data_IF_757022444230
#
_entry.id   IF_757022444230
#
_cell.length_a   1.000
_cell.length_b   1.000
_cell.length_c   1.000
_cell.angle_alpha   90.00
_cell.angle_beta   90.00
_cell.angle_gamma   90.00
#
_symmetry.space_group_name_H-M   'P 1'
#
loop_
_entity.id
_entity.type
_entity.pdbx_description
1 polymer ?
#
# COMPACT_ATOMS: atom_id res chain seq x y z
N UNK A 1 4.77 15.51 14.23
CA UNK A 1 4.31 14.83 13.13
C UNK A 1 3.38 15.33 11.96
N UNK A 2 2.43 14.08 11.88
CA UNK A 2 0.97 13.50 11.76
C UNK A 2 0.60 14.94 12.12
N UNK A 3 0.19 15.73 13.19
CA UNK A 3 -0.21 16.96 13.92
C UNK A 3 0.14 18.42 12.72
N UNK A 4 1.78 18.00 12.35
CA UNK A 4 2.06 19.34 10.91
C UNK A 4 1.25 18.59 10.06
N UNK A 5 1.49 17.60 9.45
CA UNK A 5 0.67 17.29 8.01
C UNK A 5 -0.47 17.66 8.23
N UNK A 6 -1.48 17.07 8.96
CA UNK A 6 -2.85 17.25 9.23
C UNK A 6 -3.16 18.99 9.26
N UNK A 7 -2.35 19.99 9.93
CA UNK A 7 -2.63 21.42 9.99
C UNK A 7 -2.31 21.88 9.28
N UNK A 8 -1.27 21.38 8.23
CA UNK A 8 -0.67 21.60 6.90
C UNK A 8 -1.72 21.73 5.55
N UNK A 9 -2.49 20.79 5.97
CA UNK A 9 -3.67 20.13 4.43
C UNK A 9 -4.84 21.64 4.97
N UNK A 10 -5.39 21.60 6.02
CA UNK A 10 -5.53 22.89 6.35
C UNK A 10 -5.47 24.52 6.07
N UNK A 11 -4.41 24.44 5.99
CA UNK A 11 -3.76 25.87 5.90
C UNK A 11 -3.22 25.80 4.52
N UNK A 12 -2.92 25.10 3.59
CA UNK A 12 -2.97 25.05 2.41
C UNK A 12 -4.19 25.21 1.60
N UNK A 13 -4.91 24.20 2.17
CA UNK A 13 -6.57 24.73 1.53
C UNK A 13 -7.30 25.53 1.53
N UNK A 14 -7.14 26.71 2.83
CA UNK A 14 -7.47 27.67 3.31
C UNK A 14 -6.75 28.70 2.68
N UNK A 15 -5.42 28.79 2.24
CA UNK A 15 -4.63 29.82 1.04
C UNK A 15 -5.28 29.74 -0.32
N UNK A 16 -5.39 28.46 -0.64
CA UNK A 16 -5.80 27.86 -2.04
C UNK A 16 -7.02 28.72 -2.20
N UNK A 17 -8.11 28.22 -0.95
CA UNK A 17 -9.78 28.75 -1.16
C UNK A 17 -9.88 30.15 -1.08
N UNK A 18 -9.20 31.06 -0.69
CA UNK A 18 -8.85 32.43 -0.31
C UNK A 18 -8.59 32.99 -1.82
N UNK A 19 -7.39 31.96 -2.86
CA UNK A 19 -7.07 32.69 -3.91
C UNK A 19 -8.15 32.53 -4.71
N UNK A 20 -9.01 31.26 -4.94
CA UNK A 20 -9.66 31.08 -5.65
C UNK A 20 -11.17 31.95 -5.34
N UNK A 21 -11.48 32.17 -4.20
CA UNK A 21 -12.41 33.03 -3.74
C UNK A 21 -12.47 34.67 -4.32
N UNK A 22 -10.87 35.33 -3.86
CA UNK A 22 -10.53 36.62 -4.04
C UNK A 22 -10.13 36.88 -5.11
N UNK A 23 -9.09 36.15 -6.04
CA UNK A 23 -9.05 36.16 -6.95
C UNK A 23 -9.68 35.54 -8.22
N UNK A 24 -10.06 34.62 -7.75
CA UNK A 24 -11.28 33.59 -9.09
C UNK A 24 -12.11 33.83 -9.10
N UNK A 25 -12.76 34.48 -8.27
CA UNK A 25 -14.43 34.99 -8.20
C UNK A 25 -14.88 33.52 -8.09
N UNK A 26 -14.65 32.64 -7.29
CA UNK A 26 -15.44 31.37 -7.13
C UNK A 26 -16.20 31.50 -4.85
N UNK A 27 -16.95 31.87 -5.11
CA UNK A 27 -18.04 32.08 -4.08
C UNK A 27 -17.93 30.82 -3.25
N UNK A 28 -17.99 29.69 -4.05
CA UNK A 28 -18.47 28.79 -3.70
C UNK A 28 -17.53 27.86 -3.14
N UNK A 29 -16.37 28.04 -3.38
CA UNK A 29 -14.97 27.25 -2.83
C UNK A 29 -15.44 26.59 -1.47
N UNK A 30 -15.48 27.53 -0.61
CA UNK A 30 -15.97 27.28 0.87
C UNK A 30 -17.04 26.30 1.62
N UNK A 31 -18.13 26.86 0.28
CA UNK A 31 -19.46 25.56 0.45
C UNK A 31 -19.00 24.28 0.17
N UNK A 32 -18.25 24.28 -1.18
CA UNK A 32 -17.49 22.74 -1.74
C UNK A 32 -16.80 22.45 -0.71
N UNK A 33 -15.61 22.75 -0.02
CA UNK A 33 -15.09 22.78 0.81
C UNK A 33 -15.34 22.09 2.35
N UNK A 34 -16.70 22.64 2.70
CA UNK A 34 -17.37 22.00 3.85
C UNK A 34 -17.87 20.41 3.42
N UNK A 35 -19.27 20.51 2.52
CA UNK A 35 -19.55 19.41 1.64
C UNK A 35 -18.66 18.54 1.67
N UNK A 36 -17.24 18.63 1.38
CA UNK A 36 -16.28 17.70 1.19
C UNK A 36 -15.67 17.15 2.36
N UNK A 37 -15.62 18.12 3.76
CA UNK A 37 -15.48 17.39 5.12
C UNK A 37 -16.57 16.66 5.53
N UNK A 38 -18.06 16.73 5.17
CA UNK A 38 -19.05 15.58 5.80
C UNK A 38 -19.47 14.68 4.87
N UNK A 39 -18.49 14.47 3.62
CA UNK A 39 -18.56 13.40 2.77
C UNK A 39 -17.80 12.59 2.75
N UNK A 40 -16.26 12.93 3.30
CA UNK A 40 -15.43 11.89 3.69
C UNK A 40 -15.18 11.57 5.54
N UNK A 41 -15.82 12.27 6.17
CA UNK A 41 -16.39 11.73 7.25
C UNK A 41 -17.57 10.47 6.77
N UNK A 42 -18.67 10.41 6.18
CA UNK A 42 -19.36 9.57 5.64
C UNK A 42 -18.80 8.27 5.36
N UNK A 43 -17.73 8.47 4.39
CA UNK A 43 -17.26 7.68 3.41
C UNK A 43 -15.99 6.67 4.74
N UNK A 44 -15.22 7.36 5.61
CA UNK A 44 -14.65 6.55 6.61
C UNK A 44 -15.21 6.05 6.99
N UNK A 45 -16.81 5.75 7.37
CA UNK A 45 -18.15 4.73 8.30
C UNK A 45 -17.63 4.19 7.21
N UNK A 46 -18.22 4.04 5.82
CA UNK A 46 -18.56 2.88 4.65
C UNK A 46 -17.30 2.03 5.00
N UNK A 47 -16.17 2.91 4.89
CA UNK A 47 -14.69 1.96 5.15
C UNK A 47 -14.72 1.36 5.81
N UNK A 48 -14.95 1.89 7.05
CA UNK A 48 -14.77 0.62 8.25
C UNK A 48 -15.83 0.18 8.55
N UNK A 49 -17.09 0.03 7.83
CA UNK A 49 -18.40 -1.46 8.01
C UNK A 49 -17.63 -2.57 6.79
N UNK A 50 -16.66 -2.59 6.06
CA UNK A 50 -15.95 -3.10 5.02
C UNK A 50 -14.87 -3.73 6.53
N UNK A 51 -13.91 -2.55 6.77
CA UNK A 51 -12.65 -3.06 7.60
C UNK A 51 -13.35 -3.87 8.73
N UNK A 52 -14.53 -3.58 9.59
CA UNK A 52 -14.96 -4.73 10.48
C UNK A 52 -14.93 -6.05 10.23
N UNK A 53 -15.76 -6.49 8.77
CA UNK A 53 -15.70 -7.51 8.26
C UNK A 53 -14.37 -8.15 8.01
N UNK A 54 -13.52 -7.72 7.09
CA UNK A 54 -12.16 -7.92 6.33
C UNK A 54 -11.43 -8.32 7.65
N UNK A 55 -10.81 -7.60 8.72
CA UNK A 55 -10.07 -7.63 10.25
C UNK A 55 -10.96 -8.83 10.80
N UNK A 56 -12.08 -9.04 10.34
CA UNK A 56 -12.76 -10.31 11.51
C UNK A 56 -12.24 -11.87 10.97
N UNK A 57 -12.61 -11.61 9.51
CA UNK A 57 -12.47 -12.92 8.85
C UNK A 57 -10.80 -13.22 8.71
N UNK A 58 -10.03 -12.34 8.91
CA UNK A 58 -8.34 -13.10 8.66
C UNK A 58 -7.82 -12.86 9.64
N UNK A 59 -8.15 -12.01 10.74
CA UNK A 59 -7.95 -12.30 12.00
C UNK A 59 -8.34 -14.27 12.38
N UNK A 60 -9.47 -14.14 12.36
CA UNK A 60 -9.77 -15.73 12.76
C UNK A 60 -9.01 -16.42 11.86
N UNK A 61 -8.32 -17.07 10.95
CA UNK A 61 -7.89 -17.30 9.82
C UNK A 61 -6.41 -17.66 10.06
N UNK A 62 -5.88 -16.22 10.94
CA UNK A 62 -4.51 -16.30 11.62
C UNK A 62 -4.63 -16.64 12.85
N UNK A 63 -5.51 -16.71 13.52
CA UNK A 63 -5.48 -17.34 14.73
C UNK A 63 -5.38 -18.90 14.84
N UNK A 64 -5.99 -19.53 13.74
CA UNK A 64 -5.76 -20.97 13.28
C UNK A 64 -4.52 -21.28 13.31
N UNK A 65 -3.59 -20.09 11.94
CA UNK A 65 -2.45 -20.70 11.52
C UNK A 65 -1.31 -20.50 12.79
N UNK A 66 -1.63 -19.70 13.77
CA UNK A 66 -0.34 -19.42 15.14
C UNK A 66 -0.90 -20.82 15.91
N UNK A 67 -2.69 -20.97 16.09
CA UNK A 67 -2.43 -21.77 17.24
C UNK A 67 -1.86 -23.50 16.28
N UNK A 68 -1.73 -23.56 15.10
CA UNK A 68 -1.13 -24.99 14.21
C UNK A 68 0.52 -24.81 14.19
N UNK A 69 0.76 -23.39 14.39
CA UNK A 69 2.10 -23.32 14.68
C UNK A 69 3.12 -23.00 13.10
N UNK A 70 2.19 -22.75 12.25
CA UNK A 70 2.41 -22.02 10.78
C UNK A 70 3.35 -21.10 10.86
N UNK A 71 3.00 -19.76 11.97
CA UNK A 71 3.47 -18.63 11.98
C UNK A 71 5.13 -18.95 12.40
N UNK A 72 5.29 -20.31 14.04
CA UNK A 72 6.69 -20.13 14.36
C UNK A 72 7.52 -21.23 13.25
N UNK A 73 6.68 -21.70 12.14
CA UNK A 73 7.40 -22.44 11.24
C UNK A 73 8.19 -21.46 10.51
N UNK A 74 7.59 -20.66 10.06
CA UNK A 74 7.65 -19.31 8.62
C UNK A 74 8.20 -18.44 9.66
N UNK A 75 8.69 -18.21 10.67
CA UNK A 75 9.43 -17.42 11.48
C UNK A 75 11.37 -18.23 11.30
N UNK A 76 10.90 -19.35 11.71
CA UNK A 76 12.29 -20.46 11.60
C UNK A 76 12.86 -19.85 10.08
N UNK A 77 11.60 -20.38 8.87
CA UNK A 77 12.17 -20.77 7.62
C UNK A 77 13.66 -19.11 7.22
N UNK A 78 13.11 -18.27 7.78
CA UNK A 78 13.45 -16.60 7.35
C UNK A 78 13.78 -15.93 8.62
N UNK A 79 14.34 -16.54 9.96
CA UNK A 79 15.06 -15.88 10.62
C UNK A 79 16.07 -15.65 10.41
N UNK A 80 16.93 -16.05 9.22
CA UNK A 80 18.34 -16.47 9.48
C UNK A 80 18.20 -14.82 8.69
N UNK A 81 17.59 -14.31 7.90
CA UNK A 81 17.57 -13.29 7.08
C UNK A 81 17.08 -11.81 8.37
N UNK A 82 15.81 -12.06 9.06
CA UNK A 82 15.51 -11.26 9.56
C UNK A 82 16.51 -11.04 10.86
N UNK A 83 17.46 -11.68 11.46
CA UNK A 83 18.27 -11.51 12.51
C UNK A 83 19.39 -10.65 12.01
N UNK A 84 19.54 -10.45 10.51
CA UNK A 84 20.56 -9.80 10.10
C UNK A 84 19.57 -8.16 9.81
N UNK A 85 18.57 -7.92 9.21
CA UNK A 85 17.90 -7.20 9.11
C UNK A 85 17.43 -6.38 10.34
N UNK A 86 16.94 -6.90 11.27
CA UNK A 86 16.10 -6.50 12.36
C UNK A 86 17.10 -7.28 13.47
N UNK A 87 18.10 -7.06 13.68
CA UNK A 87 18.46 -7.75 15.07
C UNK A 87 18.26 -7.78 16.38
N UNK A 88 17.71 -6.20 16.44
CA UNK A 88 16.55 -6.42 17.98
C UNK A 88 15.49 -7.31 18.30
N UNK A 89 15.40 -7.93 16.80
CA UNK A 89 14.68 -8.90 17.32
C UNK A 89 15.25 -10.23 17.79
N UNK A 90 14.59 -10.68 18.70
CA UNK A 90 15.01 -12.17 19.32
C UNK A 90 15.08 -13.60 18.49
N UNK A 91 15.56 -14.70 18.12
CA UNK A 91 14.96 -15.58 17.45
C UNK A 91 14.30 -16.47 17.81
N UNK A 92 13.75 -16.56 16.69
CA UNK A 92 12.37 -17.43 17.27
C UNK A 92 11.00 -16.46 17.31
N UNK A 93 10.91 -15.18 17.45
CA UNK A 93 9.90 -14.54 17.96
C UNK A 93 8.92 -14.22 17.13
N UNK A 94 7.73 -14.40 17.57
CA UNK A 94 6.41 -14.66 16.74
C UNK A 94 6.43 -13.19 15.86
N UNK A 95 6.78 -11.86 16.06
CA UNK A 95 6.92 -11.29 15.17
C UNK A 95 7.58 -11.44 13.86
N UNK A 96 8.56 -12.43 13.46
CA UNK A 96 9.20 -12.72 12.70
C UNK A 96 8.26 -13.59 11.51
N UNK A 97 7.60 -14.23 12.50
CA UNK A 97 6.44 -15.31 11.81
C UNK A 97 5.19 -13.95 11.23
N UNK A 98 4.84 -13.16 11.67
CA UNK A 98 3.74 -12.58 11.11
C UNK A 98 4.36 -11.52 10.27
N UNK A 99 5.48 -10.96 10.22
CA UNK A 99 6.38 -10.13 9.11
C UNK A 99 6.00 -10.77 8.30
N UNK A 100 6.62 -12.16 8.26
CA UNK A 100 6.82 -12.85 6.82
C UNK A 100 5.12 -13.40 6.61
N UNK A 101 4.56 -13.55 7.20
CA UNK A 101 2.86 -13.97 6.65
C UNK A 101 2.46 -12.81 5.83
N UNK A 102 2.89 -11.47 6.43
CA UNK A 102 1.90 -10.28 6.27
C UNK A 102 2.68 -9.97 4.81
N UNK A 103 3.88 -9.62 4.43
CA UNK A 103 4.43 -9.46 3.25
C UNK A 103 4.07 -10.86 2.43
N UNK A 104 4.54 -11.96 2.66
CA UNK A 104 3.21 -13.04 1.44
C UNK A 104 2.24 -12.45 1.10
N UNK A 105 1.59 -12.61 2.58
CA UNK A 105 -0.29 -11.98 1.88
C UNK A 105 -0.01 -10.87 0.64
N UNK A 106 0.87 -9.80 0.72
CA UNK A 106 1.12 -8.43 -0.20
C UNK A 106 0.99 -9.16 -1.21
N UNK A 107 2.31 -9.91 -1.28
CA UNK A 107 3.20 -10.40 -2.37
C UNK A 107 2.22 -11.21 -3.38
N UNK A 108 1.29 -11.88 -2.65
CA UNK A 108 0.16 -12.54 -3.35
C UNK A 108 -1.63 -11.71 -3.80
N UNK A 109 -1.51 -10.12 -3.53
CA UNK A 109 -2.18 -9.50 -3.65
C UNK A 109 -3.56 -9.84 -2.87
N UNK A 110 -3.14 -10.15 -1.59
CA UNK A 110 -4.36 -10.48 -0.77
C UNK A 110 -4.57 -9.45 0.57
N UNK A 111 -4.27 -8.31 -0.29
CA UNK A 111 -4.29 -7.09 0.81
C UNK A 111 -5.37 -6.46 2.05
N UNK A 112 -6.28 -7.41 1.50
CA UNK A 112 -7.60 -7.43 2.75
C UNK A 112 -7.09 -8.44 4.21
N UNK A 113 -6.30 -9.42 3.76
CA UNK A 113 -5.61 -10.32 4.70
C UNK A 113 -4.57 -9.61 5.07
N UNK A 114 -3.22 -9.08 4.78
CA UNK A 114 -2.24 -8.05 5.32
C UNK A 114 -2.06 -7.41 6.01
N UNK A 115 -2.87 -6.77 5.90
CA UNK A 115 -3.65 -5.67 7.06
C UNK A 115 -3.35 -5.56 8.30
N UNK A 116 -4.77 -7.00 8.35
CA UNK A 116 -4.93 -7.38 9.98
C UNK A 116 -3.64 -8.36 10.80
N UNK A 117 -2.83 -8.75 9.78
CA UNK A 117 -1.70 -9.67 10.13
C UNK A 117 -0.75 -8.63 10.28
N UNK A 118 -0.37 -7.18 9.38
CA UNK A 118 0.18 -6.67 10.11
C UNK A 118 0.03 -5.36 11.30
N UNK A 119 -1.06 -5.46 11.39
CA UNK A 119 -0.77 -4.66 13.10
C UNK A 119 -0.78 -5.50 14.19
N UNK A 120 -1.20 -6.96 13.70
CA UNK A 120 -0.53 -7.72 14.93
C UNK A 120 1.47 -8.17 14.98
N UNK A 121 1.14 -7.66 13.86
CA UNK A 121 2.95 -7.82 13.54
C UNK A 121 3.42 -6.93 14.50
N UNK A 122 2.98 -5.22 13.94
CA UNK A 122 3.41 -4.07 14.50
C UNK A 122 3.43 -4.27 15.96
N UNK A 123 2.31 -4.88 16.44
CA UNK A 123 1.99 -5.00 18.29
C UNK A 123 3.12 -5.82 18.61
N UNK A 124 3.28 -6.81 18.53
CA UNK A 124 3.98 -8.04 18.30
C UNK A 124 5.74 -7.09 18.59
N UNK A 125 5.87 -6.61 17.55
CA UNK A 125 7.60 -5.55 17.89
C UNK A 125 7.37 -4.40 18.76
N UNK A 126 5.86 -4.35 18.90
CA UNK A 126 6.14 -2.97 19.81
C UNK A 126 5.97 -3.74 21.16
N UNK A 127 5.87 -5.16 21.78
CA UNK A 127 5.97 -5.95 22.88
C UNK A 127 7.61 -5.40 23.13
N UNK A 128 8.60 -5.62 22.01
CA UNK A 128 10.18 -5.79 22.13
C UNK A 128 10.29 -4.29 22.47
N UNK A 129 10.18 -3.15 21.99
CA UNK A 129 10.34 -1.69 22.15
C UNK A 129 10.95 -1.33 23.28
N UNK A 130 12.17 -0.49 23.36
CA UNK A 130 12.79 0.17 24.64
C UNK A 130 12.08 1.14 24.67
N UNK A 131 11.21 2.23 23.96
CA UNK A 131 10.78 2.96 23.89
C UNK A 131 9.18 3.16 23.18
N UNK A 132 8.07 3.47 24.51
CA UNK A 132 6.74 3.13 24.09
C UNK A 132 6.09 4.08 22.86
N UNK A 133 7.07 5.35 22.86
CA UNK A 133 6.74 6.67 22.07
C UNK A 133 7.40 6.71 20.95
N UNK A 134 8.05 6.25 20.50
CA UNK A 134 9.22 5.88 19.54
C UNK A 134 9.40 4.72 19.08
N UNK A 135 9.22 4.75 17.32
CA UNK A 135 9.81 3.65 16.60
C UNK A 135 11.16 2.60 16.60
N UNK A 136 10.60 1.74 17.25
CA UNK A 136 12.02 0.92 16.91
C UNK A 136 12.62 0.99 15.26
N UNK A 137 14.02 0.18 15.56
CA UNK A 137 14.16 -0.23 14.21
C UNK A 137 13.29 -1.23 13.07
N UNK A 138 13.39 -2.70 13.75
CA UNK A 138 12.57 -3.03 13.59
C UNK A 138 11.23 -2.76 13.15
N UNK A 139 10.37 -1.86 13.96
CA UNK A 139 9.09 -0.94 13.34
C UNK A 139 9.49 -0.45 12.20
N UNK A 140 10.28 0.50 11.96
CA UNK A 140 10.46 1.08 10.93
C UNK A 140 10.90 0.69 9.46
N UNK A 141 11.86 -0.74 9.36
CA UNK A 141 12.16 -1.69 8.56
C UNK A 141 10.55 -2.16 8.09
N UNK A 142 9.64 -2.95 9.08
CA UNK A 142 8.72 -3.40 8.69
C UNK A 142 7.78 -2.57 7.79
N UNK A 143 7.57 -1.51 8.32
CA UNK A 143 6.18 -0.25 8.00
C UNK A 143 6.92 0.07 6.42
N UNK A 144 8.29 0.17 5.91
CA UNK A 144 8.25 0.41 4.65
C UNK A 144 8.33 -0.32 3.66
N UNK A 145 8.60 -1.30 4.15
CA UNK A 145 8.84 -2.35 2.85
C UNK A 145 6.96 -2.91 3.16
N UNK A 146 6.90 -2.40 4.12
CA UNK A 146 4.97 -2.92 3.65
C UNK A 146 4.24 -1.83 2.97
N UNK A 147 5.01 -0.31 3.25
CA UNK A 147 4.19 1.21 2.28
C UNK A 147 4.72 0.68 0.87
N UNK A 148 5.57 -0.19 0.40
CA UNK A 148 6.32 -0.17 -0.36
C UNK A 148 5.53 -1.40 -1.27
N UNK A 149 5.06 -1.92 -1.05
CA UNK A 149 4.36 -3.83 -0.97
C UNK A 149 4.82 -4.08 -2.37
N UNK A 150 5.76 -4.83 -2.75
CA UNK A 150 5.24 -6.06 -3.89
C UNK A 150 3.91 -6.99 -4.04
N UNK A 151 3.52 -6.38 -5.10
CA UNK A 151 2.32 -6.87 -5.57
C UNK A 151 2.33 -7.63 -6.95
N UNK A 152 2.52 -9.16 -7.05
CA UNK A 152 2.60 -9.65 -7.74
C UNK A 152 1.64 -10.21 -9.15
N UNK A 153 0.53 -9.87 -8.16
CA UNK A 153 -0.94 -9.69 -9.03
C UNK A 153 -1.96 -9.12 -9.13
N UNK A 154 -2.03 -7.36 -9.72
CA UNK A 154 -3.04 -6.68 -9.15
C UNK A 154 -4.02 -6.80 -9.88
N UNK A 155 -4.72 -7.96 -9.34
CA UNK A 155 -6.10 -8.21 -9.93
C UNK A 155 -6.99 -7.37 -10.07
N UNK A 156 -7.03 -6.30 -9.07
CA UNK A 156 -7.92 -5.12 -8.57
C UNK A 156 -7.91 -4.22 -9.41
N UNK A 157 -6.45 -4.33 -10.07
CA UNK A 157 -6.53 -3.16 -11.38
C UNK A 157 -7.34 -3.81 -12.62
N UNK A 158 -6.77 -4.53 -12.85
CA UNK A 158 -7.32 -5.43 -14.07
C UNK A 158 -8.88 -5.24 -13.86
N UNK A 159 -9.33 -5.79 -12.80
CA UNK A 159 -10.98 -5.93 -13.09
C UNK A 159 -11.74 -4.26 -13.25
N UNK A 160 -10.70 -3.34 -12.35
CA UNK A 160 -11.37 -1.76 -12.90
C UNK A 160 -11.34 -1.53 -14.10
N UNK A 161 -9.89 -2.29 -15.01
CA UNK A 161 -9.84 -1.35 -16.67
C UNK A 161 -10.86 -2.39 -17.11
N UNK A 162 -10.95 -3.64 -16.75
CA UNK A 162 -12.39 -4.10 -17.21
C UNK A 162 -13.74 -4.06 -17.42
N UNK A 163 -13.87 -3.42 -16.09
CA UNK A 163 -15.18 -2.66 -16.09
C UNK A 163 -15.80 -0.92 -16.26
N UNK A 164 -14.34 -0.33 -16.81
CA UNK A 164 -13.97 0.34 -17.68
C UNK A 164 -14.45 0.35 -19.44
N UNK A 165 -13.85 -1.04 -19.35
CA UNK A 165 -14.10 -1.23 -20.72
C UNK A 165 -12.76 -1.65 -21.77
N UNK A 166 -11.70 -1.75 -21.15
CA UNK A 166 -10.80 -1.85 -21.41
C UNK A 166 -10.21 -3.14 -22.38
N UNK A 167 -10.15 -3.04 -23.68
CA UNK A 167 -9.49 -4.36 -24.47
C UNK A 167 -8.91 -5.26 -23.90
N UNK A 168 -7.61 -5.31 -23.01
CA UNK A 168 -6.71 -5.57 -22.81
C UNK A 168 -6.23 -5.15 -20.92
N UNK A 169 -7.31 -5.62 -20.22
CA UNK A 169 -7.21 -5.31 -19.14
C UNK A 169 -5.50 -5.43 -18.00
N UNK A 170 -4.96 -6.40 -18.90
CA UNK A 170 -3.92 -6.73 -18.14
C UNK A 170 -2.83 -6.21 -18.78
N UNK A 171 -2.55 -5.01 -19.79
CA UNK A 171 -1.75 -4.42 -20.41
C UNK A 171 -0.94 -3.66 -19.37
N UNK A 172 -1.13 -3.40 -18.07
CA UNK A 172 -0.45 -2.64 -17.09
C UNK A 172 0.48 -3.42 -16.48
N UNK A 173 0.49 -5.01 -16.39
CA UNK A 173 0.45 -5.43 -15.14
C UNK A 173 2.23 -5.64 -15.19
N UNK A 174 3.23 -5.51 -16.30
CA UNK A 174 4.54 -5.67 -15.97
C UNK A 174 4.96 -4.11 -15.86
N UNK A 175 4.58 -3.16 -16.58
CA UNK A 175 4.64 -2.18 -15.71
C UNK A 175 4.74 -1.43 -14.30
N UNK A 176 3.29 -2.08 -13.61
CA UNK A 176 2.92 -2.24 -12.11
C UNK A 176 4.49 -3.04 -11.90
N UNK A 177 4.52 -4.10 -11.88
CA UNK A 177 5.45 -5.22 -11.31
C UNK A 177 6.80 -4.87 -11.71
N UNK A 178 7.41 -3.54 -12.28
CA UNK A 178 8.72 -3.20 -12.14
C UNK A 178 8.74 -2.03 -11.13
N UNK A 179 7.23 -0.91 -10.93
CA UNK A 179 7.53 0.46 -10.36
C UNK A 179 7.63 0.03 -9.33
N UNK A 180 6.64 -1.58 -8.85
CA UNK A 180 6.88 -1.74 -7.50
C UNK A 180 7.94 -2.11 -6.94
N UNK A 181 8.88 -2.92 -7.97
CA UNK A 181 9.88 -3.30 -7.47
C UNK A 181 11.35 -2.56 -6.98
N UNK A 182 11.00 -1.33 -7.98
CA UNK A 182 11.65 0.02 -7.88
C UNK A 182 11.62 0.54 -6.28
N UNK A 183 10.37 0.57 -6.48
CA UNK A 183 9.86 1.03 -4.86
C UNK A 183 10.34 0.37 -3.60
N UNK A 184 10.11 -1.10 -3.88
CA UNK A 184 10.67 -1.77 -2.68
C UNK A 184 11.89 -1.84 -2.60
N UNK A 185 12.91 -2.00 -3.38
CA UNK A 185 14.12 -1.90 -3.99
C UNK A 185 14.75 -0.34 -2.90
N UNK A 186 14.20 0.56 -3.38
CA UNK A 186 14.79 1.87 -2.37
C UNK A 186 14.05 1.87 -1.12
N UNK A 187 13.01 1.84 -0.66
CA UNK A 187 12.43 1.44 0.43
C UNK A 187 13.84 0.69 1.31
N UNK A 188 13.44 -0.19 0.69
CA UNK A 188 15.40 -1.54 1.43
C UNK A 188 15.99 -0.49 1.54
N UNK A 189 16.80 -0.57 0.56
CA UNK A 189 18.34 0.72 0.56
C UNK A 189 17.93 1.71 1.09
N UNK A 190 17.03 2.66 1.52
CA UNK A 190 17.27 3.97 2.24
C UNK A 190 17.23 3.52 3.64
N UNK A 191 15.99 2.27 4.51
CA UNK A 191 16.38 1.95 5.49
C UNK A 191 17.67 1.57 6.30
N UNK A 192 17.96 0.44 4.82
CA UNK A 192 19.33 0.10 5.29
C UNK A 192 20.34 0.80 5.09
N UNK A 193 20.22 1.96 4.52
CA UNK A 193 21.41 3.33 4.84
C UNK A 193 21.17 4.26 6.06
N UNK A 194 19.73 4.49 6.46
CA UNK A 194 19.73 5.26 7.66
C UNK A 194 20.08 4.39 9.08
N UNK A 195 19.51 3.33 8.57
CA UNK A 195 20.14 1.93 10.22
C UNK A 195 21.12 1.54 9.94
N UNK A 196 22.10 1.53 9.12
CA UNK A 196 23.41 1.24 8.53
C UNK A 196 22.84 -0.59 8.79
N UNK A 197 21.98 -1.06 8.10
CA UNK A 197 21.96 -2.35 7.69
C UNK A 197 23.16 -2.74 6.62
N UNK A 198 23.37 -4.39 6.81
CA UNK A 198 24.83 -4.75 6.25
C UNK A 198 24.12 -5.69 5.30
N UNK A 199 23.44 -4.92 3.84
CA UNK A 199 23.00 -5.75 3.25
C UNK A 199 24.14 -6.84 1.91
N UNK A 200 25.17 -6.22 2.34
CA UNK A 200 25.80 -7.42 1.94
C UNK A 200 26.36 -8.51 2.30
N UNK A 201 26.17 -8.42 3.84
CA UNK A 201 26.35 -9.19 4.49
C UNK A 201 25.77 -10.92 3.64
N UNK A 202 26.86 -12.32 3.35
CA UNK A 202 26.06 -13.98 3.16
C UNK A 202 25.02 -14.09 2.90
N UNK A 203 24.27 -13.68 4.31
CA UNK A 203 22.81 -14.40 4.92
C UNK A 203 22.17 -13.64 3.96
N UNK A 204 22.01 -12.43 4.27
CA UNK A 204 20.98 -11.31 3.41
C UNK A 204 21.04 -11.20 1.73
N UNK A 205 22.56 -11.48 1.41
CA UNK A 205 22.54 -11.78 -0.22
C UNK A 205 22.12 -13.29 -0.37
N UNK A 206 21.92 -14.46 0.28
CA UNK A 206 21.67 -15.80 -0.18
C UNK A 206 20.28 -15.51 0.16
N UNK A 207 19.54 -15.03 0.53
CA UNK A 207 17.72 -15.28 0.36
C UNK A 207 17.79 -13.63 -0.92
N UNK A 208 18.73 -12.38 -0.39
CA UNK A 208 17.96 -11.48 -1.99
C UNK A 208 18.28 -11.95 -3.06
N UNK A 209 19.30 -12.55 -3.19
CA UNK A 209 19.61 -12.59 -4.72
C UNK A 209 19.09 -13.70 -5.39
N UNK A 210 18.76 -15.09 -4.78
CA UNK A 210 17.53 -16.33 -5.45
C UNK A 210 16.26 -15.43 -5.33
N UNK A 211 15.82 -14.50 -4.07
CA UNK A 211 14.48 -14.38 -4.40
C UNK A 211 14.47 -13.20 -5.89
N UNK A 212 15.09 -12.05 -5.73
CA UNK A 212 14.84 -11.63 -7.13
C UNK A 212 15.30 -12.77 -8.81
N UNK A 213 16.23 -13.44 -8.42
CA UNK A 213 16.26 -14.30 -10.06
C UNK A 213 15.06 -14.82 -9.75
N UNK A 214 14.37 -15.56 -8.80
CA UNK A 214 13.03 -15.68 -8.93
C UNK A 214 11.87 -15.13 -9.37
N UNK A 215 11.68 -13.92 -8.58
CA UNK A 215 11.06 -13.08 -9.34
C UNK A 215 11.47 -12.05 -10.67
N UNK A 216 13.01 -12.24 -11.19
CA UNK A 216 12.39 -12.09 -12.57
C UNK A 216 12.10 -12.76 -13.26
N UNK A 217 13.11 -14.26 -13.09
CA UNK A 217 12.92 -15.22 -14.04
C UNK A 217 10.61 -15.32 -13.92
N UNK A 218 10.17 -15.41 -12.69
CA UNK A 218 8.42 -14.99 -12.90
C UNK A 218 8.52 -13.72 -14.05
N UNK A 219 9.02 -12.82 -13.63
CA UNK A 219 8.51 -11.74 -14.60
C UNK A 219 9.09 -11.62 -16.29
N UNK A 220 10.00 -12.46 -16.31
CA UNK A 220 10.40 -12.93 -17.54
C UNK A 220 9.19 -13.54 -18.14
N UNK A 221 9.01 -14.91 -17.59
CA UNK A 221 7.88 -15.92 -17.92
C UNK A 221 6.53 -15.45 -17.97
N UNK A 222 6.30 -14.72 -17.70
CA UNK A 222 4.57 -14.22 -17.55
C UNK A 222 4.93 -12.66 -18.47
N UNK A 223 5.68 -12.04 -18.87
CA UNK A 223 6.20 -11.66 -20.45
C UNK A 223 5.95 -12.09 -21.93
N UNK A 224 6.26 -13.61 -21.31
CA UNK A 224 6.11 -14.21 -22.59
C UNK A 224 4.67 -14.78 -23.08
N UNK A 225 3.64 -14.61 -21.92
CA UNK A 225 2.12 -15.20 -22.14
C UNK A 225 1.56 -14.10 -22.71
N UNK A 226 -0.01 -14.84 -23.70
CA UNK A 226 -0.63 -13.19 -24.17
C UNK A 226 -1.43 -12.74 -23.28
N UNK A 227 -2.26 -11.86 -23.29
CA UNK A 227 -2.91 -10.95 -22.67
C UNK A 227 -4.24 -12.22 -22.48
N UNK A 228 -4.83 -12.55 -22.96
CA UNK A 228 -5.64 -13.63 -22.95
C UNK A 228 -5.13 -14.84 -21.56
N UNK A 229 -4.35 -15.12 -21.87
CA UNK A 229 -3.45 -16.42 -21.12
C UNK A 229 -3.18 -15.06 -19.40
N UNK A 230 -2.30 -14.02 -19.33
CA UNK A 230 -2.32 -13.73 -18.31
C UNK A 230 -3.11 -13.42 -18.08
N UNK A 231 -4.88 -12.55 -18.47
CA UNK A 231 -5.83 -12.51 -17.12
C UNK A 231 -6.30 -13.82 -17.08
N UNK A 232 -6.11 -14.99 -17.77
CA UNK A 232 -6.93 -16.41 -16.90
C UNK A 232 -6.12 -16.68 -16.44
N UNK A 233 -4.66 -16.36 -16.14
CA UNK A 233 -3.73 -17.37 -14.81
C UNK A 233 -4.02 -15.87 -13.82
N UNK A 234 -3.89 -14.72 -14.25
CA UNK A 234 -4.45 -14.10 -12.66
C UNK A 234 -5.45 -14.24 -12.10
N UNK A 235 -6.85 -14.21 -12.55
CA UNK A 235 -7.67 -15.00 -12.61
C UNK A 235 -7.95 -16.29 -11.55
N UNK A 236 -7.59 -17.02 -12.16
CA UNK A 236 -7.24 -18.36 -11.28
C UNK A 236 -6.58 -18.69 -10.48
N UNK A 237 -5.08 -18.12 -10.34
CA UNK A 237 -3.97 -18.29 -9.59
C UNK A 237 -4.23 -17.50 -8.47
N UNK A 238 -5.10 -16.34 -8.60
CA UNK A 238 -5.52 -15.08 -6.91
C UNK A 238 -6.58 -16.02 -6.71
N UNK A 239 -7.55 -16.22 -6.81
CA UNK A 239 -8.75 -17.30 -6.89
C UNK A 239 -8.50 -18.68 -5.86
N UNK A 240 -7.83 -19.16 -6.38
CA UNK A 240 -7.21 -20.03 -6.32
C UNK A 240 -6.15 -20.25 -5.05
N UNK A 241 -5.10 -19.33 -4.83
CA UNK A 241 -4.01 -18.93 -3.78
C UNK A 241 -5.11 -18.63 -2.99
N UNK A 242 -6.26 -17.62 -2.81
CA UNK A 242 -7.09 -17.43 -1.76
C UNK A 242 -7.28 -18.71 -0.67
N UNK A 243 -8.14 -19.22 -2.16
CA UNK A 243 -9.26 -20.22 -1.13
C UNK A 243 -7.95 -21.34 -0.81
N UNK A 244 -6.83 -21.69 -1.36
CA UNK A 244 -5.97 -22.45 -1.18
C UNK A 244 -4.65 -22.23 0.01
N UNK A 245 -4.47 -20.89 0.43
CA UNK A 245 -4.15 -20.50 2.14
C UNK A 245 -5.24 -20.86 3.13
N UNK A 246 -6.77 -20.45 2.71
CA UNK A 246 -8.07 -20.46 3.92
C UNK A 246 -7.44 -22.13 4.05
N UNK A 247 -7.96 -23.20 3.19
CA UNK A 247 -8.30 -24.38 3.66
C UNK A 247 -6.67 -25.09 3.51
N UNK A 248 -5.45 -24.81 3.43
CA UNK A 248 -4.06 -24.83 4.00
C UNK A 248 -4.22 -24.46 5.52
N UNK A 249 -4.75 -23.50 6.23
CA UNK A 249 -4.73 -22.73 8.20
C UNK A 249 -6.13 -24.17 8.25
N UNK A 250 -7.12 -24.47 7.36
CA UNK A 250 -8.28 -25.07 8.64
C UNK A 250 -7.32 -26.80 8.26
N UNK A 251 -7.05 -27.30 7.17
CA UNK A 251 -6.59 -28.66 7.25
C UNK A 251 -5.16 -28.82 8.30
N UNK A 252 -4.22 -28.16 8.03
CA UNK A 252 -3.00 -27.74 8.86
C UNK A 252 -3.88 -28.07 10.56
N UNK A 253 -4.37 -27.01 10.78
CA UNK A 253 -5.15 -27.12 12.09
C UNK A 253 -5.82 -28.27 12.44
N UNK A 254 -6.18 -29.04 11.45
CA UNK A 254 -7.32 -29.75 11.87
C UNK A 254 -5.68 -31.16 11.94
N UNK A 255 -5.05 -31.04 11.36
CA UNK A 255 -4.09 -32.29 11.54
C UNK A 255 -3.38 -32.06 12.39
N UNK A 256 -3.32 -30.83 13.21
CA UNK A 256 -2.70 -29.85 14.59
C UNK A 256 -3.01 -30.34 15.65
N UNK A 257 -4.19 -30.68 15.74
CA UNK A 257 -5.74 -31.56 16.47
C UNK A 257 -5.87 -29.59 17.08
N UNK A 258 -5.96 -28.64 16.59
CA UNK A 258 -6.64 -27.33 16.89
C UNK A 258 -7.87 -27.26 16.91
N UNK A 259 -8.99 -27.21 17.61
CA UNK A 259 -10.09 -26.81 17.27
C UNK A 259 -10.17 -25.22 16.35
N UNK A 260 -10.25 -25.35 15.48
CA UNK A 260 -10.27 -24.86 14.32
C UNK A 260 -11.93 -23.55 14.36
N UNK A 261 -12.88 -23.92 14.69
CA UNK A 261 -13.62 -22.72 14.81
C UNK A 261 -13.73 -22.02 16.10
N UNK A 262 -13.15 -22.37 17.38
CA UNK A 262 -13.32 -21.57 18.54
C UNK A 262 -11.71 -20.80 18.08
N UNK A 263 -10.80 -21.43 17.71
CA UNK A 263 -9.27 -20.79 17.32
C UNK A 263 -9.93 -19.17 16.31
N UNK A 264 -10.90 -19.77 14.91
CA UNK A 264 -11.49 -18.90 14.40
C UNK A 264 -12.34 -17.61 15.31
N UNK A 265 -13.16 -18.19 16.05
CA UNK A 265 -14.03 -17.01 16.76
C UNK A 265 -13.27 -16.50 17.79
N UNK A 266 -11.98 -16.83 18.29
CA UNK A 266 -11.27 -16.32 18.53
C UNK A 266 -10.52 -15.33 18.28
N UNK A 267 -10.20 -15.19 17.32
CA UNK A 267 -9.08 -14.54 16.34
C UNK A 267 -10.01 -13.44 15.97
N UNK A 268 -11.60 -13.63 15.25
CA UNK A 268 -12.72 -12.72 15.24
C UNK A 268 -13.02 -11.74 15.61
N UNK A 269 -12.50 -11.89 17.41
CA UNK A 269 -13.25 -11.23 18.52
C UNK A 269 -12.01 -10.26 18.09
N UNK A 270 -10.79 -10.20 18.09
CA UNK A 270 -9.67 -9.48 18.08
C UNK A 270 -9.46 -8.29 16.96
N UNK A 271 -10.04 -9.08 16.04
CA UNK A 271 -10.35 -8.40 14.38
C UNK A 271 -11.66 -7.41 14.78
N UNK A 272 -12.62 -6.86 15.43
CA UNK A 272 -13.42 -6.62 15.91
C UNK A 272 -12.89 -4.97 16.73
N UNK A 273 -12.06 -5.45 18.03
CA UNK A 273 -11.21 -4.63 18.14
C UNK A 273 -10.48 -3.58 17.55
N UNK A 274 -9.07 -4.26 17.04
CA UNK A 274 -9.01 -3.77 16.31
C UNK A 274 -9.40 -2.71 15.18
N UNK A 275 -10.58 -2.70 14.21
CA UNK A 275 -11.27 -1.88 13.74
C UNK A 275 -11.85 -1.13 14.08
N UNK A 276 -12.51 -0.99 15.52
CA UNK A 276 -12.71 -0.11 16.26
C UNK A 276 -11.78 1.18 16.86
N UNK A 277 -10.47 1.04 16.62
CA UNK A 277 -9.94 1.61 16.82
C UNK A 277 -8.65 2.37 15.80
N UNK A 278 -9.46 1.76 14.53
CA UNK A 278 -8.95 2.66 13.29
C UNK A 278 -9.83 3.70 13.18
N UNK A 279 -10.96 4.31 13.24
CA UNK A 279 -12.15 5.24 13.37
C UNK A 279 -11.63 6.53 12.87
N UNK A 280 -11.45 6.95 14.25
CA UNK A 280 -10.65 8.41 14.70
C UNK A 280 -9.71 8.63 13.64
N UNK A 281 -8.51 7.95 13.43
CA UNK A 281 -7.32 8.08 12.70
C UNK A 281 -8.07 8.36 11.54
N UNK A 282 -8.74 7.47 10.58
CA UNK A 282 -9.49 7.28 9.34
C UNK A 282 -10.25 8.73 9.32
N UNK A 283 -11.20 9.19 10.29
CA UNK A 283 -12.13 9.88 9.81
C UNK A 283 -11.24 11.08 9.61
N UNK A 284 -9.86 12.00 10.80
CA UNK A 284 -8.96 13.07 10.72
C UNK A 284 -8.20 12.90 9.37
N UNK A 285 -7.74 11.92 8.84
CA UNK A 285 -6.80 12.47 7.64
C UNK A 285 -7.90 12.00 6.36
N UNK A 286 -9.01 11.51 6.37
CA UNK A 286 -9.89 11.58 4.82
C UNK A 286 -10.14 13.22 5.19
N UNK A 287 -10.71 13.55 6.30
CA UNK A 287 -11.37 14.92 6.00
C UNK A 287 -10.07 15.98 5.52
N UNK A 288 -9.03 15.66 6.03
CA UNK A 288 -8.00 16.92 6.24
C UNK A 288 -7.89 17.02 4.09
N UNK A 289 -7.37 15.48 3.59
CA UNK A 289 -7.45 15.32 2.21
C UNK A 289 -8.48 15.86 1.89
N UNK A 290 -9.87 15.80 1.86
CA UNK A 290 -10.75 15.96 1.42
C UNK A 290 -11.06 17.75 0.95
N UNK A 291 -10.76 18.15 2.14
CA UNK A 291 -10.35 19.94 2.39
C UNK A 291 -9.50 20.24 1.09
N UNK A 292 -7.86 19.92 1.63
CA UNK A 292 -7.59 19.57 0.68
C UNK A 292 -7.58 19.95 -1.02
N UNK A 293 -8.13 18.74 -1.35
CA UNK A 293 -8.71 18.40 -2.87
C UNK A 293 -9.84 19.71 -3.41
N UNK A 294 -11.09 19.62 -2.50
CA UNK A 294 -12.16 20.60 -2.00
C UNK A 294 -11.52 22.19 -2.61
N UNK A 295 -10.47 22.51 -1.83
CA UNK A 295 -9.68 23.73 -2.29
C UNK A 295 -9.21 23.88 -3.23
N UNK A 296 -8.77 22.98 -4.56
CA UNK A 296 -8.28 23.54 -5.71
C UNK A 296 -6.87 23.48 -5.23
N UNK A 297 -6.23 23.58 -4.37
CA UNK A 297 -4.85 23.40 -4.07
C UNK A 297 -4.35 22.60 -4.49
N UNK A 298 -4.61 20.76 -5.14
CA UNK A 298 -3.85 20.25 -5.68
C UNK A 298 -4.02 20.60 -7.65
N UNK A 299 -4.84 21.36 -7.99
CA UNK A 299 -4.69 21.17 -9.39
C UNK A 299 -3.83 22.76 -9.23
N UNK A 300 -3.90 23.55 -8.57
CA UNK A 300 -2.81 24.63 -8.97
C UNK A 300 -1.64 23.71 -9.03
N UNK A 301 -1.11 23.11 -7.94
CA UNK A 301 -0.14 22.35 -8.03
C UNK A 301 0.63 21.78 -9.29
N UNK A 302 -0.58 20.56 -9.77
CA UNK A 302 -0.52 20.13 -11.09
C UNK A 302 -0.02 21.14 -11.94
N UNK A 303 -0.75 22.23 -12.46
CA UNK A 303 -0.44 23.02 -13.36
C UNK A 303 0.64 24.14 -13.15
N UNK A 304 1.02 23.68 -11.78
CA UNK A 304 2.81 24.57 -11.82
C UNK A 304 3.58 23.33 -12.24
N UNK A 305 3.33 22.17 -12.38
CA UNK A 305 4.14 21.12 -12.23
C UNK A 305 4.11 21.04 -14.06
N UNK A 306 2.79 21.15 -14.24
CA UNK A 306 2.73 21.46 -16.25
C UNK A 306 3.59 22.02 -16.72
N UNK A 307 3.45 23.52 -16.61
CA UNK A 307 4.10 24.40 -16.90
C UNK A 307 6.24 24.47 -16.35
N UNK A 308 6.13 23.91 -15.60
CA UNK A 308 7.72 23.60 -15.13
C UNK A 308 7.89 22.36 -16.42
N UNK A 309 7.25 21.14 -16.31
CA UNK A 309 7.44 19.95 -17.69
C UNK A 309 7.91 20.80 -18.62
N UNK A 310 6.55 21.42 -19.33
CA UNK A 310 6.77 22.38 -20.60
C UNK A 310 8.08 23.20 -20.73
N UNK A 311 8.00 23.57 -19.63
CA UNK A 311 9.58 24.64 -20.10
C UNK A 311 11.20 23.64 -20.29
N UNK A 312 10.77 22.67 -19.93
CA UNK A 312 11.72 21.79 -19.66
C UNK A 312 11.95 21.22 -21.25
N UNK A 313 11.00 21.12 -21.96
CA UNK A 313 10.70 20.47 -23.32
C UNK A 313 10.29 19.22 -23.07
N UNK A 314 10.04 18.34 -21.90
CA UNK A 314 9.31 17.49 -21.98
C UNK A 314 7.73 17.11 -21.92
N UNK A 315 7.31 15.76 -22.26
CA UNK A 315 6.04 15.05 -22.08
C UNK A 315 5.23 15.41 -21.21
N UNK A 316 4.01 15.87 -21.01
CA UNK A 316 3.27 16.39 -19.94
C UNK A 316 2.13 15.51 -19.39
N UNK A 317 2.00 14.31 -20.62
CA UNK A 317 0.88 13.10 -20.49
C UNK A 317 0.86 12.93 -18.99
N UNK A 318 2.01 12.35 -18.90
CA UNK A 318 1.89 11.86 -17.11
C UNK A 318 1.56 13.02 -15.79
N UNK A 319 1.11 14.35 -16.13
CA UNK A 319 0.59 15.12 -15.49
C UNK A 319 -0.42 14.54 -14.86
N UNK A 320 -1.68 14.45 -16.24
CA UNK A 320 -2.65 14.24 -15.79
C UNK A 320 -3.00 13.05 -14.62
N UNK A 321 -1.79 12.04 -14.78
CA UNK A 321 -2.35 10.96 -13.81
C UNK A 321 -1.95 10.99 -12.35
N UNK A 322 -0.80 12.30 -11.72
CA UNK A 322 -0.16 12.72 -10.87
C UNK A 322 -1.73 12.65 -9.71
N UNK A 323 -2.89 13.11 -9.77
CA UNK A 323 -3.69 13.40 -8.92
C UNK A 323 -4.07 12.02 -8.15
N UNK A 324 -3.73 10.83 -8.87
CA UNK A 324 -3.84 9.40 -8.28
C UNK A 324 -2.69 9.29 -7.24
N UNK A 325 -1.12 9.39 -7.88
CA UNK A 325 -0.28 9.61 -6.93
C UNK A 325 0.04 10.34 -5.50
N UNK A 326 -0.81 11.36 -5.76
CA UNK A 326 -0.66 12.87 -4.71
C UNK A 326 -1.69 12.16 -3.62
N UNK A 327 -2.66 11.66 -3.92
CA UNK A 327 -3.79 11.12 -2.87
C UNK A 327 -4.03 9.85 -2.39
N UNK A 328 -2.55 9.10 -3.42
CA UNK A 328 -2.71 7.45 -2.74
C UNK A 328 -1.95 7.00 -1.46
N UNK A 329 -0.33 8.52 -1.36
CA UNK A 329 0.12 8.08 0.30
C UNK A 329 -0.89 8.13 1.48
N UNK A 330 -2.20 9.08 1.18
CA UNK A 330 -3.26 9.50 2.65
C UNK A 330 -4.43 8.07 2.18
N UNK A 331 -4.86 7.65 1.18
CA UNK A 331 -5.76 6.75 0.83
C UNK A 331 -5.91 5.83 -0.60
N UNK A 332 -6.13 4.61 -0.34
CA UNK A 332 -5.79 3.80 -1.62
C UNK A 332 -7.59 3.93 -2.16
N UNK A 333 -8.41 3.85 -1.64
CA UNK A 333 -9.53 3.78 -2.23
C UNK A 333 -10.02 5.56 -2.78
N UNK A 334 -9.88 6.41 -2.30
CA UNK A 334 -9.25 8.03 -2.88
C UNK A 334 -8.94 7.68 -4.12
N UNK A 335 -7.26 7.57 -4.20
CA UNK A 335 -6.43 7.37 -5.25
C UNK A 335 -7.36 5.99 -5.98
N UNK A 336 -7.81 5.13 -6.22
CA UNK A 336 -8.79 4.61 -7.10
C UNK A 336 -9.87 5.12 -7.62
N UNK A 337 -10.85 6.08 -6.73
CA UNK A 337 -11.80 7.27 -7.84
C UNK A 337 -11.13 7.80 -8.47
N UNK A 338 -9.91 8.24 -8.15
CA UNK A 338 -9.17 9.19 -9.12
C UNK A 338 -8.93 8.25 -10.35
N UNK A 339 -8.15 6.71 -10.64
CA UNK A 339 -8.02 6.30 -11.43
C UNK A 339 -9.36 6.28 -12.25
N UNK A 340 -10.46 5.57 -11.61
CA UNK A 340 -11.56 5.68 -12.04
C UNK A 340 -12.14 6.95 -13.40
N UNK A 341 -12.19 8.37 -12.65
CA UNK A 341 -12.17 9.37 -13.29
C UNK A 341 -11.45 9.67 -14.13
N UNK A 342 -9.89 9.28 -14.20
CA UNK A 342 -9.35 9.37 -15.09
C UNK A 342 -9.51 8.40 -16.12
N UNK A 343 -9.97 7.64 -16.03
CA UNK A 343 -9.95 6.39 -17.42
C UNK A 343 -11.87 6.68 -18.01
N UNK A 344 -12.65 7.05 -17.01
CA UNK A 344 -14.16 7.88 -17.77
C UNK A 344 -13.77 8.76 -18.62
N UNK A 345 -12.98 9.64 -17.65
CA UNK A 345 -12.46 11.41 -18.55
C UNK A 345 -11.54 11.17 -19.99
N UNK A 346 -10.79 10.98 -19.49
CA UNK A 346 -9.49 10.36 -20.95
C UNK A 346 -9.58 9.41 -21.93
N UNK A 347 -10.23 8.03 -21.53
CA UNK A 347 -10.36 6.57 -21.91
C UNK A 347 -9.28 5.87 -20.93
N UNK A 348 -10.30 4.49 -20.74
CA UNK A 348 -9.16 3.71 -20.01
C UNK A 348 -7.85 2.88 -20.48
N UNK A 349 -7.31 3.30 -21.64
CA UNK A 349 -6.14 3.57 -22.00
C UNK A 349 -5.48 4.59 -22.40
N UNK A 350 -5.81 5.58 -22.11
CA UNK A 350 -5.04 6.68 -22.79
C UNK A 350 -3.51 6.64 -21.72
N UNK A 351 -2.80 7.96 -22.49
CA UNK A 351 -1.83 7.17 -21.20
C UNK A 351 -1.71 7.70 -19.71
N UNK A 352 -2.55 8.61 -19.39
CA UNK A 352 -2.85 9.77 -18.09
C UNK A 352 -3.76 8.07 -17.28
N UNK A 353 -4.95 7.28 -17.49
CA UNK A 353 -4.94 6.13 -17.52
C UNK A 353 -4.08 4.75 -17.09
N UNK A 354 -3.54 4.83 -18.10
CA UNK A 354 -2.02 3.35 -17.85
C UNK A 354 -1.34 3.94 -16.92
N UNK A 355 -1.12 5.26 -16.90
CA UNK A 355 0.13 5.98 -15.72
C UNK A 355 -0.81 5.63 -14.33
N UNK A 356 -1.68 6.02 -14.12
CA UNK A 356 -2.13 6.11 -13.00
C UNK A 356 -2.93 5.02 -12.17
N UNK A 357 -2.88 4.06 -13.31
CA UNK A 357 -3.12 2.49 -13.27
C UNK A 357 -1.97 1.81 -12.60
N UNK A 358 -0.93 1.84 -13.38
CA UNK A 358 0.67 1.24 -12.80
C UNK A 358 0.33 2.29 -11.63
N UNK A 359 0.40 3.66 -11.31
CA UNK A 359 0.37 4.15 -9.70
C UNK A 359 -0.05 3.24 -8.72
N UNK A 360 -1.45 3.42 -9.45
CA UNK A 360 -2.63 2.67 -8.26
C UNK A 360 -1.83 1.24 -7.97
N UNK A 361 -1.46 0.36 -8.72
CA UNK A 361 -1.08 -0.46 -8.15
C UNK A 361 0.51 -1.01 -7.85
N UNK A 362 1.00 -0.15 -7.94
CA UNK A 362 2.87 -0.27 -7.31
C UNK A 362 3.51 0.26 -5.77
N UNK A 363 2.64 0.84 -5.25
CA UNK A 363 3.00 1.20 -3.67
C UNK A 363 1.69 1.13 -2.68
N UNK A 364 1.77 1.15 -1.65
CA UNK A 364 0.84 1.06 -0.76
C UNK A 364 0.87 2.92 -0.03
N UNK A 365 -0.39 2.89 0.92
CA UNK A 365 -0.98 4.32 1.51
C UNK A 365 0.34 4.63 2.47
N UNK A 366 1.17 5.25 2.47
CA UNK A 366 2.16 5.61 3.25
C UNK A 366 1.84 6.02 4.77
N UNK A 367 0.69 7.00 5.00
CA UNK A 367 0.45 8.01 5.68
C UNK A 367 -0.42 6.83 6.63
N UNK A 368 -1.84 6.21 5.68
CA UNK A 368 -2.88 5.27 6.10
C UNK A 368 -2.06 4.71 6.94
N UNK A 369 -1.40 3.57 6.39
CA UNK A 369 -0.46 2.91 7.03
C UNK A 369 0.73 2.84 8.26
N UNK A 370 0.97 3.94 8.13
CA UNK A 370 1.78 4.61 9.52
C UNK A 370 0.66 5.58 10.57
N UNK A 371 -0.71 5.68 10.28
CA UNK A 371 -1.72 6.54 10.93
C UNK A 371 -2.21 4.72 11.62
N UNK A 372 -2.71 3.78 11.08
CA UNK A 372 -3.09 2.86 11.31
C UNK A 372 -2.42 2.10 12.21
N UNK A 373 -1.00 1.47 11.73
CA UNK A 373 -0.15 0.50 12.57
C UNK A 373 1.09 1.33 13.47
N UNK A 374 1.43 2.47 13.30
CA UNK A 374 1.75 3.71 14.98
C UNK A 374 0.51 3.94 15.67
N UNK A 375 -0.70 4.06 15.25
CA UNK A 375 -1.65 4.16 16.04
C UNK A 375 -2.06 3.44 16.87
N UNK A 376 -1.96 2.10 16.18
CA UNK A 376 -2.49 0.92 17.22
C UNK A 376 -1.56 0.25 17.74
N UNK A 377 -0.08 1.08 18.25
CA UNK A 377 0.47 0.45 19.18
C UNK A 377 0.96 2.16 20.20
N UNK A 378 0.42 3.33 19.51
CA UNK A 378 0.44 4.52 20.08
C UNK A 378 1.98 5.30 20.16
N UNK A 379 2.68 4.97 19.40
CA UNK A 379 3.74 5.70 18.71
C UNK A 379 3.27 7.16 18.18
N UNK A 380 4.18 7.67 18.60
CA UNK A 380 3.85 9.09 18.43
C UNK A 380 5.06 9.68 17.39
N UNK A 381 6.67 9.26 17.76
CA UNK A 381 8.04 9.79 17.31
C UNK A 381 7.96 8.27 16.02
N UNK A 382 7.78 8.86 14.73
CA UNK A 382 7.98 8.00 14.05
C UNK A 382 9.57 7.77 13.32
N UNK A 383 10.29 8.95 13.70
CA UNK A 383 12.21 8.72 13.31
C UNK A 383 12.40 8.53 11.72
N UNK A 384 12.70 8.21 11.10
CA UNK A 384 12.97 8.47 10.12
C UNK A 384 12.42 7.32 9.12
N UNK A 385 10.91 7.07 9.37
CA UNK A 385 9.86 5.63 8.99
C UNK A 385 9.10 6.77 7.77
N UNK A 386 9.17 7.93 7.74
CA UNK A 386 8.15 8.57 6.99
C UNK A 386 9.37 9.13 5.47
N UNK A 387 10.64 9.18 5.77
CA UNK A 387 11.09 10.06 4.87
C UNK A 387 11.54 8.73 3.95
N UNK A 388 11.80 7.64 5.02
CA UNK A 388 12.01 6.05 3.95
C UNK A 388 11.27 5.85 2.90
N UNK A 389 9.74 5.57 3.73
CA UNK A 389 8.46 5.25 3.12
C UNK A 389 8.17 6.65 1.92
N UNK A 390 8.25 7.55 2.60
CA UNK A 390 7.94 8.93 1.40
C UNK A 390 9.04 8.68 0.01
N UNK A 391 10.49 7.90 0.38
CA UNK A 391 11.37 8.18 -0.67
C UNK A 391 10.78 6.93 -1.79
N UNK A 392 10.40 5.79 -1.07
CA UNK A 392 9.96 4.36 -1.80
C UNK A 392 9.00 4.49 -2.34
N UNK A 393 8.47 5.52 -2.05
CA UNK A 393 6.61 5.86 -2.89
C UNK A 393 7.30 6.79 -3.96
N UNK A 394 7.64 7.88 -3.68
CA UNK A 394 8.51 8.56 -5.09
C UNK A 394 9.03 8.12 -5.71
N UNK A 395 9.88 6.96 -5.95
CA UNK A 395 11.11 6.36 -6.26
C UNK A 395 9.55 5.23 -7.41
N UNK A 396 8.42 4.83 -6.65
CA UNK A 396 7.65 3.81 -7.32
C UNK A 396 6.67 4.69 -8.24
N UNK A 397 6.25 6.01 -8.00
CA UNK A 397 5.48 7.24 -8.80
C UNK A 397 6.66 7.34 -10.04
N UNK A 398 7.54 7.41 -9.86
CA UNK A 398 8.81 7.95 -11.05
C UNK A 398 8.88 6.91 -11.86
N UNK A 399 9.14 5.89 -10.94
CA UNK A 399 9.32 4.26 -11.95
C UNK A 399 7.83 4.25 -12.64
N UNK A 400 7.01 4.16 -12.51
CA UNK A 400 6.13 3.98 -13.03
C UNK A 400 5.75 4.80 -14.64
N UNK A 401 5.67 6.36 -14.05
CA UNK A 401 6.08 7.35 -14.69
C UNK A 401 6.63 6.72 -16.20
N UNK A 402 8.08 6.71 -15.56
CA UNK A 402 8.95 6.20 -16.93
C UNK A 402 8.83 4.65 -17.65
N UNK A 403 8.45 3.66 -16.87
CA UNK A 403 7.84 2.56 -17.64
C UNK A 403 7.16 2.93 -18.42
N UNK A 404 6.07 3.47 -17.62
CA UNK A 404 4.72 3.83 -19.19
C UNK A 404 5.18 4.91 -19.87
N UNK A 405 6.00 5.36 -19.93
CA UNK A 405 6.78 6.06 -21.32
C UNK A 405 7.72 4.60 -21.97
N UNK A 406 8.07 4.02 -21.29
CA UNK A 406 8.85 3.27 -22.13
C UNK A 406 7.97 2.21 -22.68
N UNK A 407 6.57 1.67 -21.86
CA UNK A 407 5.88 0.76 -22.93
C UNK A 407 4.74 1.51 -23.68
N UNK A 408 4.22 2.79 -23.66
CA UNK A 408 2.96 3.35 -24.25
C UNK A 408 3.29 4.95 -24.55
N UNK A 409 4.42 5.20 -24.80
CA UNK A 409 4.88 6.27 -25.03
C UNK A 409 4.79 6.66 -26.76
N UNK A 410 5.01 5.81 -27.43
CA UNK A 410 4.98 5.41 -28.91
C UNK A 410 2.90 5.63 -29.47
N UNK A 411 2.68 5.03 -28.82
CA UNK A 411 1.13 4.68 -28.94
C UNK A 411 0.01 5.09 -28.06
N UNK A 412 0.20 5.36 -26.97
CA UNK A 412 -0.60 6.11 -26.09
C UNK A 412 -1.10 7.76 -26.51
N UNK A 413 -1.75 8.16 -27.60
CA UNK A 413 -2.29 9.75 -27.84
C UNK A 413 -2.94 10.40 -26.98
#
# INVERSE_FOLDING_TARGET
>A
MLNGLWLGFFVVATISALVQWLVGGNAGIFAAMVESIFAMAKLSVEVMVLLFGTLTLWLGFLRIAEKAGIVDWLAKVLGPLFLRLMPEVPPGHPALGLITLNFAANALGLDNAATPIGLKAMRSLQELNPSKNAASNAQILFLVLNASSLTLLPVTIFMYRAQQGAPDPTLVFLPILLATSVSTIVGLLSVAFMQRLRLWDPVVLAYLIPGALLLGTFMAFLGTLSAAALAGLSSILGNLTLFGLIMMFLLIGTLRKVLVYEAFVEGAKEGFDVAKSLLPYLVAMLCAVGVLRASGALDFGLEGIRHVVQWLGLDTRFVDALPTAMVKPFSGSAARALLIETMQTQGVDSFAALAAATIQGSTETTFYVLAVYFGAVGIQRARHAVGCALLAEFSGVVAAIFVCYWFFGATAS
#
